data_IF_482627932770
#
_entry.id   IF_482627932770
#
_cell.length_a   1.000
_cell.length_b   1.000
_cell.length_c   1.000
_cell.angle_alpha   90.00
_cell.angle_beta   90.00
_cell.angle_gamma   90.00
#
_symmetry.space_group_name_H-M   'P 1'
#
loop_
_entity.id
_entity.type
_entity.pdbx_description
1 polymer ?
#
# COMPACT_ATOMS: atom_id res chain seq x y z
N UNK A 1 -2.76 0.77 -9.66
CA UNK A 1 -1.65 1.70 -9.31
C UNK A 1 -0.33 0.29 -9.81
N UNK A 2 0.44 1.50 -10.58
CA UNK A 2 1.67 0.46 -11.22
C UNK A 2 2.37 0.96 -12.25
N UNK A 3 2.72 0.20 -13.08
CA UNK A 3 3.50 0.91 -13.99
C UNK A 3 2.48 0.63 -15.23
N UNK A 4 2.20 1.77 -16.15
CA UNK A 4 1.50 1.54 -17.72
C UNK A 4 1.58 0.71 -18.56
N UNK A 5 0.51 -0.24 -18.50
CA UNK A 5 0.67 -1.78 -19.48
C UNK A 5 0.91 -2.84 -18.47
N UNK A 6 1.54 -2.62 -17.20
CA UNK A 6 1.12 -4.26 -16.54
C UNK A 6 0.33 -3.84 -15.73
N UNK A 7 -0.53 -5.56 -15.92
CA UNK A 7 -1.30 -5.70 -14.79
C UNK A 7 -0.51 -6.36 -13.38
N UNK A 8 -0.49 -5.87 -12.50
CA UNK A 8 0.03 -6.23 -11.05
C UNK A 8 -0.58 -7.49 -10.12
N UNK A 9 -2.22 -7.79 -10.74
CA UNK A 9 -3.04 -8.53 -10.70
C UNK A 9 -2.77 -10.22 -11.03
N UNK A 10 -2.63 -11.12 -10.42
CA UNK A 10 -2.48 -12.24 -10.34
C UNK A 10 -1.80 -13.14 -9.53
N UNK A 11 -2.00 -14.60 -9.36
CA UNK A 11 -0.78 -15.16 -8.67
C UNK A 11 0.27 -15.30 -8.91
N UNK A 12 0.54 -15.35 -9.93
CA UNK A 12 2.12 -15.78 -10.81
C UNK A 12 2.35 -14.68 -11.72
N UNK A 13 3.41 -14.72 -12.09
CA UNK A 13 3.80 -14.21 -12.71
C UNK A 13 3.81 -14.14 -14.66
N UNK A 14 3.71 -13.25 -15.32
CA UNK A 14 3.43 -13.67 -16.58
C UNK A 14 3.74 -14.38 -17.15
N UNK A 15 4.96 -15.07 -17.60
CA UNK A 15 5.93 -15.71 -17.66
C UNK A 15 5.72 -17.20 -16.84
N UNK A 16 4.75 -17.44 -15.67
CA UNK A 16 4.25 -18.16 -14.83
C UNK A 16 5.53 -18.97 -13.85
N UNK A 17 6.78 -18.50 -13.95
CA UNK A 17 7.94 -19.06 -13.50
C UNK A 17 7.77 -18.83 -11.98
N UNK A 18 7.23 -17.19 -11.53
CA UNK A 18 7.10 -17.16 -10.03
C UNK A 18 5.85 -17.01 -9.61
N UNK A 19 5.42 -17.78 -8.17
CA UNK A 19 4.34 -17.49 -7.43
C UNK A 19 4.95 -16.37 -6.47
N UNK A 20 3.49 -15.46 -6.61
CA UNK A 20 3.57 -14.39 -6.29
C UNK A 20 3.19 -14.59 -4.40
N UNK A 21 3.07 -13.50 -3.62
CA UNK A 21 2.88 -13.67 -2.20
C UNK A 21 1.26 -14.18 -2.21
N UNK A 22 0.79 -13.45 -3.25
CA UNK A 22 -0.82 -13.80 -3.25
C UNK A 22 -1.30 -14.79 -3.15
N UNK A 23 -0.18 -15.83 -4.51
CA UNK A 23 -0.67 -17.06 -4.31
C UNK A 23 -0.87 -17.93 -3.16
N UNK A 24 0.13 -17.79 -2.33
CA UNK A 24 0.24 -18.25 -1.01
C UNK A 24 -0.61 -17.84 -0.15
N UNK A 25 -1.25 -16.80 0.00
CA UNK A 25 -2.23 -16.46 0.77
C UNK A 25 -3.68 -17.11 0.35
N UNK A 26 -3.68 -17.18 -0.66
CA UNK A 26 -5.02 -18.06 -1.53
C UNK A 26 -4.58 -20.03 -0.81
N UNK A 27 -3.43 -20.19 -1.18
CA UNK A 27 -2.90 -21.34 -0.51
C UNK A 27 -3.48 -21.88 0.68
N UNK A 28 -3.18 -20.84 1.87
CA UNK A 28 -3.12 -21.11 3.33
C UNK A 28 -4.75 -20.72 3.60
N UNK A 29 -5.55 -20.19 2.87
CA UNK A 29 -6.93 -20.67 3.15
C UNK A 29 -7.88 -21.93 2.30
N UNK A 30 -6.83 -22.52 1.35
CA UNK A 30 -7.61 -23.29 0.38
C UNK A 30 -6.83 -24.79 0.35
N UNK A 31 -5.41 -25.12 0.69
CA UNK A 31 -5.08 -26.00 0.41
C UNK A 31 -4.89 -26.73 1.91
N UNK A 32 -5.08 -28.08 1.68
CA UNK A 32 -4.94 -29.26 3.07
C UNK A 32 -3.05 -29.57 3.26
N UNK A 33 -2.58 -28.96 2.04
CA UNK A 33 -1.40 -28.99 1.70
C UNK A 33 -0.21 -27.77 2.87
N UNK A 34 0.46 -28.69 3.93
CA UNK A 34 1.22 -27.67 4.99
C UNK A 34 2.23 -27.17 4.48
N UNK A 35 1.98 -25.76 4.08
CA UNK A 35 3.59 -25.17 4.29
C UNK A 35 3.50 -23.85 5.02
N UNK A 36 4.88 -23.23 5.01
CA UNK A 36 5.05 -21.90 5.36
C UNK A 36 5.72 -20.94 3.94
N UNK A 37 5.07 -19.98 4.18
CA UNK A 37 5.79 -18.80 3.28
C UNK A 37 6.01 -17.34 3.90
N UNK A 38 7.17 -17.07 3.87
CA UNK A 38 7.26 -16.07 4.02
C UNK A 38 7.29 -14.57 3.21
N UNK A 39 6.32 -13.77 3.66
CA UNK A 39 5.96 -12.61 3.09
C UNK A 39 7.10 -11.93 2.63
N UNK A 40 7.31 -11.57 0.70
CA UNK A 40 8.71 -10.39 0.54
C UNK A 40 9.78 -11.53 0.58
N UNK A 41 9.60 -13.06 0.19
CA UNK A 41 10.80 -13.88 0.82
C UNK A 41 11.79 -13.14 -0.59
N UNK A 42 11.46 -13.59 -1.89
CA UNK A 42 12.08 -12.97 -3.39
C UNK A 42 13.01 -11.26 -2.89
N UNK A 43 12.63 -10.72 -1.47
CA UNK A 43 13.32 -9.64 -1.61
C UNK A 43 14.62 -9.59 -0.34
N UNK A 44 15.69 -10.40 -0.76
CA UNK A 44 16.58 -10.50 -0.08
C UNK A 44 17.75 -8.88 0.84
N UNK A 45 16.88 -8.05 0.65
CA UNK A 45 17.35 -6.88 1.31
C UNK A 45 16.51 -6.36 2.14
N UNK A 46 16.57 -6.15 3.50
CA UNK A 46 15.54 -5.65 4.66
C UNK A 46 16.18 -4.48 5.11
N UNK A 47 15.66 -3.37 5.16
CA UNK A 47 16.06 -2.06 6.54
C UNK A 47 16.31 -2.94 7.68
N UNK A 48 17.32 -2.16 8.58
CA UNK A 48 17.66 -2.28 9.91
C UNK A 48 16.44 -1.83 10.84
N UNK A 49 16.94 -2.58 12.36
CA UNK A 49 15.85 -2.02 12.88
C UNK A 49 15.11 -2.87 13.25
N UNK A 50 13.34 -2.13 14.16
CA UNK A 50 12.17 -3.35 14.13
C UNK A 50 11.88 -3.20 13.00
N UNK A 51 11.45 -4.64 12.47
CA UNK A 51 10.33 -5.44 11.41
C UNK A 51 9.65 -5.76 11.79
N UNK A 52 8.63 -6.22 11.42
CA UNK A 52 6.56 -6.70 11.16
C UNK A 52 7.45 -7.61 9.74
N UNK A 53 6.89 -9.11 10.41
CA UNK A 53 7.28 -9.95 9.67
C UNK A 53 5.51 -10.93 9.04
N UNK A 54 5.12 -11.03 7.90
CA UNK A 54 4.38 -11.55 7.86
C UNK A 54 4.45 -13.13 7.21
N UNK A 55 3.72 -14.26 7.49
CA UNK A 55 3.74 -15.17 7.22
C UNK A 55 2.37 -15.86 6.83
N UNK A 56 2.60 -16.85 5.71
CA UNK A 56 0.81 -17.14 5.37
C UNK A 56 1.63 -18.44 5.19
N UNK A 57 0.73 -19.47 6.10
CA UNK A 57 1.10 -20.97 6.33
C UNK A 57 -0.86 -21.76 6.46
N UNK A 58 -1.23 -22.56 6.09
CA UNK A 58 -2.48 -23.65 6.20
C UNK A 58 -1.85 -24.69 7.70
N UNK A 59 -1.50 -24.01 8.55
CA UNK A 59 -0.69 -24.54 9.94
C UNK A 59 -1.38 -23.78 10.84
N UNK A 60 -1.99 -24.52 11.65
CA UNK A 60 -2.85 -23.56 12.96
C UNK A 60 -1.59 -22.51 13.62
N UNK A 61 -0.40 -23.47 13.81
CA UNK A 61 0.34 -22.47 14.80
C UNK A 61 1.93 -22.50 13.85
N UNK A 62 2.14 -21.35 14.07
CA UNK A 62 3.62 -20.77 13.04
C UNK A 62 4.38 -20.01 14.17
N UNK A 63 5.86 -20.60 14.34
CA UNK A 63 7.01 -20.21 15.31
C UNK A 63 7.95 -19.38 14.62
N UNK A 64 8.18 -18.06 14.45
CA UNK A 64 8.90 -17.17 14.02
C UNK A 64 10.31 -16.93 14.83
N UNK A 65 11.30 -17.15 14.25
CA UNK A 65 13.06 -17.18 15.06
C UNK A 65 13.73 -16.70 14.40
N UNK A 66 13.96 -15.13 14.94
CA UNK A 66 15.20 -14.20 14.50
C UNK A 66 16.51 -13.99 15.74
N UNK A 67 17.74 -14.12 15.24
CA UNK A 67 18.80 -14.23 16.67
C UNK A 67 18.33 -14.93 17.50
N UNK A 68 18.53 -14.54 18.45
CA UNK A 68 18.13 -15.14 20.18
C UNK A 68 16.53 -14.83 20.14
N UNK A 69 15.66 -14.08 19.29
CA UNK A 69 13.94 -13.41 20.02
C UNK A 69 13.36 -15.04 19.14
N UNK A 70 12.20 -15.65 19.71
CA UNK A 70 11.41 -16.28 18.84
C UNK A 70 10.15 -15.67 19.95
N UNK A 71 8.77 -16.38 18.48
CA UNK A 71 7.59 -15.68 19.29
C UNK A 71 6.40 -16.95 18.22
N UNK A 72 6.35 -16.96 19.00
CA UNK A 72 4.90 -18.29 18.15
C UNK A 72 3.14 -17.80 18.30
N UNK A 73 2.89 -17.85 17.40
CA UNK A 73 1.80 -16.68 16.75
C UNK A 73 0.33 -18.39 16.56
N UNK A 74 -0.73 -18.22 17.05
CA UNK A 74 -2.14 -19.37 17.12
C UNK A 74 -2.56 -18.37 16.05
N UNK A 75 -2.91 -18.82 14.48
CA UNK A 75 -3.83 -17.99 13.75
C UNK A 75 -3.95 -18.98 12.53
N UNK A 76 -5.12 -18.14 11.44
CA UNK A 76 -5.30 -19.05 10.59
C UNK A 76 -4.68 -18.69 9.06
N UNK A 77 -3.99 -19.04 8.54
CA UNK A 77 -3.91 -18.43 7.14
C UNK A 77 -2.83 -17.64 7.21
N UNK A 78 -2.81 -16.17 8.03
CA UNK A 78 -2.27 -15.00 8.64
C UNK A 78 -1.52 -15.36 9.64
N UNK A 79 -0.27 -15.21 9.75
CA UNK A 79 0.83 -14.79 10.66
C UNK A 79 1.00 -13.85 11.08
N UNK A 80 1.29 -12.73 11.69
CA UNK A 80 1.82 -11.89 12.47
C UNK A 80 3.03 -11.79 13.18
N UNK A 81 4.05 -11.48 12.82
CA UNK A 81 5.09 -10.83 13.63
C UNK A 81 5.63 -9.64 13.88
N UNK A 82 5.87 -8.89 15.27
CA UNK A 82 5.96 -7.60 15.67
C UNK A 82 7.58 -7.64 16.52
N UNK A 83 8.00 -6.47 16.51
CA UNK A 83 8.99 -5.96 17.33
C UNK A 83 10.76 -7.26 16.74
N UNK A 84 10.70 -7.57 15.92
CA UNK A 84 11.90 -8.54 15.37
C UNK A 84 12.75 -7.56 14.89
N UNK A 85 13.99 -7.20 15.63
CA UNK A 85 15.06 -6.45 15.14
C UNK A 85 16.06 -7.42 14.23
N UNK A 86 16.53 -6.36 13.13
CA UNK A 86 16.99 -6.73 11.38
C UNK A 86 18.25 -6.07 11.85
N UNK A 87 19.74 -6.59 11.84
CA UNK A 87 20.60 -6.36 12.16
C UNK A 87 21.19 -6.04 10.87
N UNK A 88 22.01 -5.00 10.96
CA UNK A 88 23.11 -4.42 9.35
C UNK A 88 23.92 -6.19 9.16
N UNK A 89 24.31 -6.21 7.99
CA UNK A 89 24.64 -7.34 7.35
C UNK A 89 23.86 -8.46 7.50
N UNK A 90 24.24 -10.08 7.19
CA UNK A 90 23.17 -11.55 7.20
C UNK A 90 22.30 -11.88 8.47
N UNK A 91 21.46 -11.83 8.08
CA UNK A 91 20.31 -11.86 8.92
C UNK A 91 19.51 -13.64 8.61
N UNK A 92 19.26 -14.47 9.94
CA UNK A 92 19.10 -15.43 9.65
C UNK A 92 17.41 -15.73 10.42
N UNK A 93 16.60 -15.92 9.64
CA UNK A 93 15.06 -16.48 10.05
C UNK A 93 14.90 -17.51 9.63
N UNK A 94 14.38 -17.85 10.73
CA UNK A 94 14.02 -19.71 10.96
C UNK A 94 12.65 -19.40 11.23
N UNK A 95 11.15 -20.29 10.44
CA UNK A 95 9.93 -20.14 10.70
C UNK A 95 9.83 -21.83 10.91
N UNK A 96 9.08 -21.62 11.78
CA UNK A 96 8.89 -23.52 11.90
C UNK A 96 7.13 -23.58 12.15
N UNK A 97 6.52 -24.74 11.57
CA UNK A 97 5.33 -24.73 11.70
C UNK A 97 5.09 -26.46 11.79
N UNK A 98 4.43 -27.24 12.95
CA UNK A 98 4.68 -28.75 12.70
C UNK A 98 6.00 -29.31 12.58
N UNK A 99 6.29 -29.83 11.77
CA UNK A 99 7.25 -30.82 11.33
C UNK A 99 7.94 -30.39 9.72
N UNK A 100 7.53 -28.85 9.66
CA UNK A 100 8.21 -27.51 8.76
C UNK A 100 8.56 -26.94 9.15
N UNK A 101 10.00 -26.83 8.88
CA UNK A 101 11.33 -25.79 9.16
C UNK A 101 11.81 -25.35 7.80
N UNK A 102 11.71 -23.96 7.32
CA UNK A 102 12.11 -23.04 6.58
C UNK A 102 12.80 -22.23 7.12
N UNK A 103 14.30 -21.95 6.46
CA UNK A 103 15.30 -20.86 6.67
C UNK A 103 15.46 -20.20 6.20
N UNK A 104 15.29 -18.32 5.75
CA UNK A 104 14.94 -17.51 5.10
C UNK A 104 16.40 -16.55 5.52
N UNK A 105 17.18 -16.03 4.71
CA UNK A 105 18.70 -15.60 4.78
C UNK A 105 18.80 -14.42 4.28
N UNK A 106 18.63 -13.07 4.52
CA UNK A 106 18.35 -11.61 3.92
C UNK A 106 19.78 -10.65 4.93
N UNK A 107 19.97 -9.73 4.01
CA UNK A 107 20.61 -8.51 4.36
C UNK A 107 20.36 -7.10 5.21
N UNK A 108 20.43 -7.22 6.00
CA UNK A 108 19.69 -5.80 6.72
C UNK A 108 21.06 -4.83 5.78
N UNK A 109 19.99 -3.55 5.71
CA UNK A 109 20.87 -2.69 5.37
C UNK A 109 19.91 -1.32 5.37
N UNK A 110 20.61 -0.27 5.29
CA UNK A 110 20.21 1.13 5.97
C UNK A 110 19.11 1.74 4.95
N UNK A 111 18.82 1.70 4.01
CA UNK A 111 18.26 2.07 3.06
C UNK A 111 17.98 1.56 1.49
N UNK A 112 16.89 0.67 1.81
CA UNK A 112 15.99 0.20 0.08
C UNK A 112 16.54 0.33 -0.87
N UNK A 113 17.75 -0.36 -1.95
CA UNK A 113 18.21 0.01 -2.78
C UNK A 113 16.83 0.60 -4.30
N UNK A 114 17.41 1.46 -5.20
CA UNK A 114 16.11 2.33 -5.97
C UNK A 114 15.38 1.15 -6.35
N UNK A 115 15.72 -0.28 -6.83
CA UNK A 115 15.09 -1.10 -7.62
C UNK A 115 13.64 -1.50 -6.61
N UNK A 116 13.69 -1.29 -5.43
CA UNK A 116 12.80 -1.67 -4.38
C UNK A 116 11.39 -0.85 -4.33
N UNK A 117 11.52 0.74 -5.21
CA UNK A 117 11.11 1.58 -4.93
C UNK A 117 9.93 1.53 -6.74
N UNK A 118 8.65 1.86 -6.05
CA UNK A 118 7.99 1.95 -8.10
C UNK A 118 8.60 3.07 -8.85
N UNK A 119 8.56 2.82 -9.90
CA UNK A 119 9.36 4.31 -10.66
C UNK A 119 8.72 5.24 -10.35
N UNK A 120 9.52 6.17 -10.72
CA UNK A 120 8.72 7.90 -10.88
C UNK A 120 7.49 7.85 -11.90
N UNK A 121 6.40 7.99 -11.26
CA UNK A 121 4.95 8.55 -11.87
C UNK A 121 4.55 7.68 -11.77
N UNK A 122 4.17 6.41 -11.09
CA UNK A 122 3.53 5.38 -10.69
C UNK A 122 3.09 5.80 -9.75
N UNK A 123 1.53 5.60 -9.56
CA UNK A 123 0.91 5.72 -8.25
C UNK A 123 0.74 3.98 -7.54
N UNK A 124 1.28 4.06 -5.64
CA UNK A 124 0.82 3.04 -5.53
C UNK A 124 -1.05 3.13 -5.00
N UNK A 125 -1.64 3.68 -5.85
CA UNK A 125 -3.44 4.09 -5.40
C UNK A 125 -4.14 2.54 -6.18
N UNK A 126 -4.96 2.43 -5.60
CA UNK A 126 -5.80 1.21 -6.53
C UNK A 126 -7.28 1.98 -7.10
N UNK A 127 -7.24 2.09 -8.33
CA UNK A 127 -8.57 2.75 -8.64
C UNK A 127 -9.51 2.10 -8.56
N UNK A 128 -10.70 2.09 -8.15
CA UNK A 128 -12.28 1.81 -7.96
C UNK A 128 -12.67 1.39 -9.35
N UNK A 129 -12.00 0.05 -9.49
CA UNK A 129 -13.09 -0.56 -11.16
C UNK A 129 -14.53 -0.47 -11.43
N UNK A 130 -15.09 -0.34 -10.24
CA UNK A 130 -16.20 -0.60 -10.35
C UNK A 130 -17.09 0.75 -10.33
N UNK A 131 -16.27 1.29 -9.93
CA UNK A 131 -17.00 3.31 -10.43
C UNK A 131 -17.27 3.26 -11.60
N UNK A 132 -19.15 3.51 -11.87
CA UNK A 132 -19.14 3.61 -13.48
C UNK A 132 -18.05 5.04 -13.83
N UNK A 133 -17.36 4.81 -14.64
CA UNK A 133 -16.57 6.68 -15.49
C UNK A 133 -18.51 7.31 -16.14
N UNK A 134 -18.93 7.77 -14.93
CA UNK A 134 -19.85 8.62 -15.39
C UNK A 134 -19.30 9.98 -16.34
N UNK A 135 -19.12 10.09 -17.80
CA UNK A 135 -18.14 11.69 -18.15
C UNK A 135 -19.55 12.58 -18.02
N UNK A 136 -20.98 12.40 -17.53
CA UNK A 136 -21.44 13.61 -16.97
C UNK A 136 -21.42 13.61 -15.16
N UNK A 137 -20.67 14.68 -15.14
CA UNK A 137 -20.66 15.62 -13.92
C UNK A 137 -22.08 15.64 -13.09
N UNK A 138 -22.81 14.93 -11.93
CA UNK A 138 -23.66 15.27 -11.63
C UNK A 138 -23.93 16.30 -10.29
N UNK A 139 -24.91 17.25 -10.92
CA UNK A 139 -24.29 18.41 -10.30
C UNK A 139 -24.81 18.93 -8.42
N UNK A 140 -25.28 17.42 -8.04
CA UNK A 140 -25.75 17.34 -6.80
C UNK A 140 -24.46 16.96 -5.97
N UNK A 141 -23.37 16.21 -6.81
CA UNK A 141 -22.25 15.97 -5.71
C UNK A 141 -21.20 17.20 -6.02
N UNK A 142 -20.30 16.51 -5.21
CA UNK A 142 -18.76 18.06 -5.39
C UNK A 142 -18.13 17.79 -6.87
N UNK A 143 -17.90 18.49 -6.94
CA UNK A 143 -16.86 18.39 -8.55
C UNK A 143 -15.29 19.14 -8.75
N UNK A 144 -14.74 19.33 -9.60
CA UNK A 144 -13.09 19.67 -9.64
C UNK A 144 -14.10 21.57 -10.05
N UNK A 145 -15.37 21.37 -10.19
CA UNK A 145 -15.45 22.91 -10.42
C UNK A 145 -16.14 23.83 -9.37
N UNK A 146 -15.82 23.39 -8.39
CA UNK A 146 -16.59 23.74 -6.90
C UNK A 146 -15.10 24.46 -5.93
N UNK A 147 -15.66 25.74 -5.39
CA UNK A 147 -14.67 26.11 -4.56
C UNK A 147 -13.88 25.15 -3.22
N UNK A 148 -12.82 25.63 -3.03
CA UNK A 148 -12.19 24.84 -1.71
C UNK A 148 -12.80 25.54 -0.75
N UNK A 149 -13.60 26.36 -0.63
CA UNK A 149 -14.20 26.91 0.37
C UNK A 149 -15.36 26.05 0.72
N UNK A 150 -16.23 25.77 -0.92
CA UNK A 150 -17.74 25.03 -0.59
C UNK A 150 -16.93 23.76 0.15
N UNK A 151 -15.72 23.02 -0.84
CA UNK A 151 -15.34 22.09 -0.48
C UNK A 151 -14.76 21.80 1.66
N UNK A 152 -14.41 22.22 1.99
CA UNK A 152 -14.33 22.89 2.98
C UNK A 152 -14.92 22.80 4.12
N UNK A 153 -16.02 23.26 3.52
CA UNK A 153 -17.72 22.49 4.80
C UNK A 153 -17.88 21.46 4.96
N UNK A 154 -17.82 20.68 3.86
CA UNK A 154 -17.73 19.46 4.55
C UNK A 154 -16.73 18.67 5.00
N UNK A 155 -17.07 17.61 5.98
CA UNK A 155 -15.89 16.98 6.88
C UNK A 155 -15.22 16.22 6.50
N UNK A 156 -16.00 15.29 5.37
CA UNK A 156 -15.75 14.07 4.86
C UNK A 156 -14.54 14.58 3.42
N UNK A 157 -14.72 15.83 2.97
CA UNK A 157 -13.97 16.21 1.77
C UNK A 157 -12.90 16.85 2.90
N UNK A 158 -13.09 17.65 3.89
CA UNK A 158 -11.94 18.13 4.21
C UNK A 158 -11.00 17.09 4.98
N UNK A 159 -11.49 16.35 5.40
CA UNK A 159 -10.55 14.69 5.74
C UNK A 159 -9.43 14.08 4.66
N UNK A 160 -10.76 13.94 3.54
CA UNK A 160 -9.84 13.96 2.07
C UNK A 160 -9.05 14.33 1.56
N UNK A 161 -8.73 15.76 1.32
CA UNK A 161 -8.39 16.84 1.39
C UNK A 161 -6.92 17.24 1.73
N UNK A 162 -6.97 16.92 3.42
CA UNK A 162 -6.16 16.79 4.33
C UNK A 162 -4.88 15.65 4.00
N UNK A 163 -5.46 14.23 3.67
CA UNK A 163 -4.87 13.69 2.96
C UNK A 163 -3.45 13.66 2.39
N UNK A 164 -4.43 14.30 0.80
CA UNK A 164 -3.66 14.29 -0.10
C UNK A 164 -3.03 15.76 -0.09
N UNK A 165 -3.35 16.82 0.07
CA UNK A 165 -3.26 17.89 0.07
C UNK A 165 -2.10 18.66 1.48
N UNK A 166 -2.01 17.72 2.58
CA UNK A 166 -1.87 18.02 3.57
C UNK A 166 -0.51 19.09 3.90
N UNK A 167 0.66 19.08 3.06
CA UNK A 167 2.03 19.85 3.17
C UNK A 167 1.21 21.83 2.59
N UNK A 168 0.25 21.84 1.94
CA UNK A 168 -0.25 22.99 1.71
C UNK A 168 -1.46 23.52 2.49
N UNK A 169 -2.04 22.48 3.02
CA UNK A 169 -3.67 22.81 4.13
C UNK A 169 -2.93 23.07 5.22
N UNK A 170 -1.71 22.69 5.86
CA UNK A 170 -0.61 22.89 6.78
C UNK A 170 -0.03 24.99 6.85
N UNK A 171 -0.15 25.41 5.87
CA UNK A 171 0.08 26.57 5.46
C UNK A 171 -1.17 27.84 5.77
N UNK A 172 -1.02 28.30 6.87
CA UNK A 172 -2.27 29.31 7.14
C UNK A 172 -2.59 30.36 5.56
N UNK A 173 -1.24 30.60 5.01
CA UNK A 173 -1.44 31.47 3.72
C UNK A 173 -2.30 31.29 2.47
N UNK A 174 -2.08 29.74 2.52
CA UNK A 174 -2.54 29.27 1.28
C UNK A 174 -4.10 29.17 1.48
N UNK A 175 -5.02 28.46 2.23
CA UNK A 175 -6.05 28.55 2.36
C UNK A 175 -6.96 30.01 2.03
N UNK A 176 -6.57 31.05 2.81
CA UNK A 176 -6.54 32.47 2.63
C UNK A 176 -6.88 32.86 0.99
N UNK A 177 -5.78 32.60 0.29
CA UNK A 177 -5.32 33.07 -1.33
C UNK A 177 -6.48 31.96 -2.39
N UNK A 178 -6.76 31.05 -1.79
CA UNK A 178 -7.08 29.60 -3.06
C UNK A 178 -8.62 29.49 -2.32
N UNK A 179 -9.66 29.82 -0.96
CA UNK A 179 -10.57 30.11 -0.82
C UNK A 179 -11.88 30.04 -2.24
N UNK A 180 -11.46 31.14 -3.18
CA UNK A 180 -12.46 31.49 -4.10
C UNK A 180 -12.07 30.74 -5.48
N UNK A 181 -10.92 30.23 -5.39
CA UNK A 181 -10.48 29.06 -6.72
C UNK A 181 -10.92 27.55 -6.77
N UNK A 182 -11.14 27.30 -7.61
CA UNK A 182 -12.02 26.07 -7.90
C UNK A 182 -10.85 25.10 -8.05
N UNK A 183 -10.93 23.97 -7.36
CA UNK A 183 -10.54 22.86 -6.64
C UNK A 183 -9.34 22.61 -7.63
N UNK A 184 -10.00 22.28 -8.96
CA UNK A 184 -9.24 22.01 -10.18
C UNK A 184 -7.92 22.85 -10.90
N UNK A 185 -8.69 23.75 -10.51
CA UNK A 185 -7.30 25.09 -11.06
C UNK A 185 -6.09 24.97 -10.07
N UNK A 186 -6.37 24.73 -8.82
CA UNK A 186 -5.31 24.81 -7.29
C UNK A 186 -4.55 23.30 -7.55
N UNK A 187 -5.14 21.75 -8.28
CA UNK A 187 -4.68 20.54 -8.30
C UNK A 187 -3.69 20.86 -9.46
N UNK A 188 -4.30 21.60 -10.49
CA UNK A 188 -4.15 21.51 -12.20
C UNK A 188 -2.36 22.80 -12.07
N UNK A 189 -2.52 23.49 -11.11
CA UNK A 189 -1.05 24.20 -10.67
C UNK A 189 0.25 23.33 -10.73
N UNK A 190 1.34 23.58 -11.31
CA UNK A 190 2.95 22.53 -11.31
C UNK A 190 3.39 22.73 -9.69
N UNK A 191 2.32 23.68 -9.19
CA UNK A 191 2.56 24.15 -7.15
C UNK A 191 3.03 22.79 -6.97
N UNK A 192 2.13 22.07 -7.05
CA UNK A 192 1.16 20.74 -5.81
C UNK A 192 1.93 19.74 -6.27
N UNK A 193 2.45 19.48 -7.43
CA UNK A 193 2.83 18.21 -7.61
C UNK A 193 1.91 17.21 -8.18
N UNK A 194 0.75 17.14 -7.95
CA UNK A 194 -0.08 15.93 -8.10
C UNK A 194 -0.24 15.65 -9.54
N UNK A 195 -0.04 14.47 -9.61
CA UNK A 195 -0.18 13.98 -11.13
C UNK A 195 -1.52 13.38 -11.77
N UNK A 196 -1.78 13.27 -12.94
CA UNK A 196 -2.79 12.98 -13.17
C UNK A 196 -3.68 11.64 -12.90
N UNK A 197 -2.87 10.68 -11.93
CA UNK A 197 -4.27 9.53 -11.73
C UNK A 197 -4.54 10.23 -10.22
N UNK A 198 -3.79 10.92 -9.50
CA UNK A 198 -4.19 11.56 -8.37
C UNK A 198 -5.78 12.51 -8.38
N UNK A 199 -5.66 13.11 -9.27
CA UNK A 199 -6.21 14.20 -10.09
C UNK A 199 -7.68 13.69 -10.12
N UNK A 200 -7.70 12.32 -11.19
CA UNK A 200 -8.75 11.65 -11.40
C UNK A 200 -9.25 10.84 -10.87
N UNK A 201 -8.39 10.82 -9.52
CA UNK A 201 -9.08 10.30 -8.03
C UNK A 201 -10.09 10.81 -7.42
N UNK A 202 -9.00 12.25 -6.67
CA UNK A 202 -9.94 13.01 -6.28
C UNK A 202 -11.09 13.96 -7.00
N UNK A 203 -11.33 13.87 -8.32
CA UNK A 203 -12.29 14.04 -9.32
C UNK A 203 -13.53 12.77 -9.07
N UNK A 204 -12.70 11.30 -8.87
CA UNK A 204 -14.06 10.88 -8.71
C UNK A 204 -14.65 10.38 -7.57
N UNK A 205 -14.03 10.89 -6.20
CA UNK A 205 -14.17 11.05 -5.08
C UNK A 205 -14.68 11.96 -4.79
N UNK A 206 -14.77 13.17 -5.44
CA UNK A 206 -15.55 14.22 -5.06
C UNK A 206 -17.52 14.47 -6.13
N UNK A 207 -17.45 13.34 -6.88
CA UNK A 207 -18.55 12.46 -7.35
C UNK A 207 -19.05 11.72 -6.25
N UNK A 208 -19.00 11.34 -5.73
CA UNK A 208 -19.80 10.52 -4.69
C UNK A 208 -19.77 11.14 -3.24
N UNK A 209 -19.83 12.33 -2.89
CA UNK A 209 -20.23 13.50 -2.09
C UNK A 209 -21.13 13.96 -2.30
N UNK A 210 -22.31 13.98 -1.64
CA UNK A 210 -23.33 15.38 -1.98
C UNK A 210 -23.26 16.71 -1.22
N UNK A 211 -22.99 17.51 -2.29
CA UNK A 211 -23.42 18.87 -1.61
C UNK A 211 -24.02 19.29 -0.51
#
# INVERSE_FOLDING_TARGET
GGVRGRNNKGLVTFDRKQKKDSFYLYKAFWSDEKFVHLVGDRYPLRKIGEQKFRVYSSCDKVTLKLGKKQKTVTAQGIFEFDGFEVKEGENKLTITAGDIKETFIFTGVEEYPREYRLPDGCSSMVRNWFLPKSDEIDPTCFSMEDTIADLLKNKEVQGMLQGYIGPLASNPIVPLLTKKLKIGTVINSKLIGVDDSMRELIADYLQTVKK
#
